data_IF_456080045213
#
_entry.id   IF_456080045213
#
_cell.length_a   1.000
_cell.length_b   1.000
_cell.length_c   1.000
_cell.angle_alpha   90.00
_cell.angle_beta   90.00
_cell.angle_gamma   90.00
#
_symmetry.space_group_name_H-M   'P 1'
#
loop_
_entity.id
_entity.type
_entity.pdbx_description
1 polymer ?
#
# COMPACT_ATOMS: atom_id res chain seq x y z
N UNK A 1 -8.53 11.39 6.55
CA UNK A 1 -9.25 12.12 5.44
C UNK A 1 -10.41 11.47 5.13
N UNK A 2 -11.61 12.76 4.98
CA UNK A 2 -12.62 12.39 4.51
C UNK A 2 -13.03 11.97 2.76
N UNK A 3 -11.74 12.15 2.33
CA UNK A 3 -11.73 12.01 0.70
C UNK A 3 -11.41 10.84 -0.18
N UNK A 4 -10.84 10.12 0.95
CA UNK A 4 -9.66 8.81 0.81
C UNK A 4 -10.55 7.94 0.16
N UNK A 5 -11.50 7.52 0.87
CA UNK A 5 -12.20 6.78 0.31
C UNK A 5 -13.02 6.80 -1.38
N UNK A 6 -12.99 8.23 -1.61
CA UNK A 6 -13.09 8.66 -2.75
C UNK A 6 -12.35 8.60 -3.78
N UNK A 7 -10.87 8.95 -3.33
CA UNK A 7 -9.74 8.96 -4.38
C UNK A 7 -9.65 7.02 -4.47
N UNK A 8 -9.94 6.33 -3.35
CA UNK A 8 -9.52 5.19 -3.52
C UNK A 8 -10.27 4.47 -4.64
N UNK A 9 -11.94 4.95 -4.55
CA UNK A 9 -13.05 4.77 -5.84
C UNK A 9 -12.68 5.18 -7.24
N UNK A 10 -12.17 6.12 -7.42
CA UNK A 10 -11.78 6.41 -8.45
C UNK A 10 -10.44 5.52 -9.10
N UNK A 11 -9.88 4.97 -8.19
CA UNK A 11 -8.60 4.01 -8.50
C UNK A 11 -9.15 2.59 -8.95
N UNK A 12 -9.95 2.14 -8.42
CA UNK A 12 -11.29 1.18 -8.31
C UNK A 12 -11.94 1.33 -9.85
N UNK A 13 -12.33 2.55 -9.90
CA UNK A 13 -12.91 2.88 -11.12
C UNK A 13 -12.31 2.66 -12.91
N UNK A 14 -10.95 3.63 -12.20
CA UNK A 14 -9.92 3.21 -13.06
C UNK A 14 -9.40 1.87 -14.21
N UNK A 15 -10.10 0.71 -13.38
CA UNK A 15 -10.08 -0.59 -14.14
C UNK A 15 -10.42 -0.69 -15.24
N UNK A 16 -10.04 -0.95 -16.71
CA UNK A 16 -10.07 -1.11 -17.49
C UNK A 16 -11.52 -2.27 -18.16
N UNK A 17 -11.23 -3.37 -17.79
CA UNK A 17 -11.88 -4.03 -17.56
C UNK A 17 -12.16 -4.98 -16.06
N UNK A 18 -13.43 -5.41 -16.10
CA UNK A 18 -14.33 -5.62 -14.70
C UNK A 18 -13.95 -7.14 -14.53
N UNK A 19 -13.29 -7.83 -15.24
CA UNK A 19 -12.67 -9.11 -15.47
C UNK A 19 -11.73 -10.28 -14.34
N UNK A 20 -10.74 -10.30 -14.44
CA UNK A 20 -9.91 -10.64 -13.82
C UNK A 20 -9.16 -9.53 -13.42
N UNK A 21 -8.73 -9.09 -12.08
CA UNK A 21 -7.87 -8.25 -11.36
C UNK A 21 -7.39 -8.66 -10.24
N UNK A 22 -6.18 -8.36 -10.11
CA UNK A 22 -5.08 -8.38 -8.68
C UNK A 22 -4.73 -6.98 -8.68
N UNK A 23 -4.60 -6.84 -7.18
CA UNK A 23 -4.59 -5.77 -6.70
C UNK A 23 -3.81 -5.77 -5.37
N UNK A 24 -2.65 -5.23 -4.96
CA UNK A 24 -1.74 -4.91 -3.86
C UNK A 24 -1.95 -3.49 -2.97
N UNK A 25 -2.36 -3.66 -1.96
CA UNK A 25 -2.39 -2.73 -1.16
C UNK A 25 -0.88 -2.67 -0.26
N UNK A 26 -0.49 -1.73 -0.55
CA UNK A 26 1.10 -1.59 -0.03
C UNK A 26 0.67 -0.59 0.85
N UNK A 27 1.07 -0.60 2.33
CA UNK A 27 0.09 -0.22 3.60
C UNK A 27 1.16 0.67 4.17
N UNK A 28 1.84 2.02 4.30
CA UNK A 28 2.12 2.34 5.34
C UNK A 28 2.23 1.89 6.91
N UNK A 29 2.65 1.38 7.58
CA UNK A 29 2.49 0.87 8.81
C UNK A 29 3.21 1.56 10.01
N UNK A 30 4.16 3.11 9.89
CA UNK A 30 4.80 3.87 11.22
C UNK A 30 4.21 4.36 11.80
N UNK A 31 4.68 4.87 13.02
CA UNK A 31 4.13 5.37 14.02
C UNK A 31 2.90 6.70 13.95
N UNK A 32 3.50 7.44 12.84
CA UNK A 32 2.29 8.44 12.32
C UNK A 32 0.84 7.69 11.50
N UNK A 33 0.64 6.69 10.90
CA UNK A 33 -0.13 6.23 10.63
C UNK A 33 -1.01 5.41 11.50
N UNK A 34 -0.94 5.64 12.98
CA UNK A 34 -1.73 5.25 14.38
C UNK A 34 -3.12 5.30 14.15
N UNK A 35 -3.45 6.43 14.00
CA UNK A 35 -4.72 7.18 14.52
C UNK A 35 -5.75 6.93 13.08
N UNK A 36 -5.32 6.51 11.54
CA UNK A 36 -5.88 5.75 10.18
C UNK A 36 -6.03 4.80 10.59
N UNK A 37 -5.19 4.13 11.12
CA UNK A 37 -5.22 2.31 11.12
C UNK A 37 -6.77 1.78 11.18
N UNK A 38 -7.06 2.32 12.53
CA UNK A 38 -8.69 2.16 12.59
C UNK A 38 -9.43 2.55 11.94
N UNK A 39 -9.59 3.63 11.15
CA UNK A 39 -10.02 3.76 9.84
C UNK A 39 -9.70 3.01 8.41
N UNK A 40 -8.82 3.01 8.14
CA UNK A 40 -8.37 2.01 7.63
C UNK A 40 -8.92 0.48 7.38
N UNK A 41 -8.76 -0.01 8.59
CA UNK A 41 -9.23 -1.47 9.02
C UNK A 41 -10.93 -1.41 8.70
N UNK A 42 -11.57 -0.51 9.55
CA UNK A 42 -13.31 -0.66 9.38
C UNK A 42 -13.66 0.49 8.38
N UNK A 43 -13.45 1.15 7.72
CA UNK A 43 -13.79 1.67 6.82
C UNK A 43 -13.16 1.95 5.23
N UNK A 44 -11.81 2.18 5.38
CA UNK A 44 -11.36 2.51 3.86
C UNK A 44 -11.24 1.23 3.03
N UNK A 45 -10.70 0.11 3.37
CA UNK A 45 -10.61 -1.52 2.79
C UNK A 45 -11.77 -1.99 2.25
N UNK A 46 -12.45 -2.14 3.72
CA UNK A 46 -14.23 -2.36 3.27
C UNK A 46 -15.27 -1.52 2.08
N UNK A 47 -14.69 -0.26 2.01
CA UNK A 47 -15.15 0.80 0.92
C UNK A 47 -15.08 0.28 -0.29
N UNK A 48 -13.47 -0.29 -0.13
CA UNK A 48 -12.73 -0.78 -1.46
C UNK A 48 -13.13 -2.30 -2.09
N UNK A 49 -13.18 -3.36 -1.22
CA UNK A 49 -14.01 -4.21 -1.00
C UNK A 49 -15.14 -3.97 -1.63
N UNK A 50 -16.20 -3.32 -1.38
CA UNK A 50 -17.59 -3.21 -1.97
C UNK A 50 -17.27 -2.87 -2.85
N UNK A 51 -16.81 -2.06 -4.05
CA UNK A 51 -16.52 -1.44 -5.14
C UNK A 51 -15.90 -2.71 -6.04
N UNK A 52 -15.82 -3.48 -5.24
CA UNK A 52 -14.74 -4.86 -5.87
C UNK A 52 -16.14 -6.08 -6.63
N UNK A 53 -16.76 -5.92 -5.55
CA UNK A 53 -17.94 -6.86 -6.14
C UNK A 53 -18.42 -6.74 -7.48
N UNK A 54 -18.40 -5.68 -7.77
CA UNK A 54 -18.67 -5.13 -9.59
C UNK A 54 -17.38 -6.36 -10.68
N UNK A 55 -16.75 -6.75 -9.83
CA UNK A 55 -15.36 -7.78 -11.03
C UNK A 55 -16.14 -8.67 -10.57
N UNK A 56 -15.51 -10.09 -11.56
CA UNK A 56 -15.78 -11.11 -11.59
C UNK A 56 -14.79 -11.99 -11.10
N UNK A 57 -13.34 -11.51 -10.74
CA UNK A 57 -12.66 -12.54 -10.28
C UNK A 57 -11.55 -11.57 -9.62
N UNK A 58 -11.68 -11.17 -8.17
CA UNK A 58 -10.65 -9.99 -7.87
C UNK A 58 -9.43 -11.19 -6.84
N UNK A 59 -8.39 -10.83 -6.62
CA UNK A 59 -7.24 -11.29 -5.66
C UNK A 59 -6.69 -9.83 -5.32
N UNK A 60 -6.72 -9.59 -3.47
CA UNK A 60 -6.32 -8.78 -3.15
C UNK A 60 -4.81 -9.49 -2.10
N UNK A 61 -3.44 -8.86 -2.60
CA UNK A 61 -2.71 -8.50 -1.61
C UNK A 61 -2.23 -7.55 -0.47
N UNK A 62 -1.93 -8.27 0.39
CA UNK A 62 -1.73 -6.87 1.65
C UNK A 62 -0.23 -6.78 1.32
N UNK A 63 0.45 -5.76 1.49
CA UNK A 63 1.88 -5.63 2.08
C UNK A 63 1.82 -4.21 3.07
N UNK A 64 2.52 -4.73 3.99
CA UNK A 64 2.65 -3.43 5.18
C UNK A 64 4.54 -3.28 5.12
N UNK A 65 4.81 -1.65 4.84
CA UNK A 65 5.79 -1.27 5.14
C UNK A 65 6.58 -0.52 6.73
N UNK A 66 7.98 -0.14 6.41
CA UNK A 66 7.59 0.80 7.45
C UNK A 66 9.34 1.58 6.87
N UNK A 67 9.84 2.29 7.80
CA UNK A 67 11.68 2.48 7.99
C UNK A 67 12.19 1.10 7.50
N UNK A 68 13.55 1.63 8.00
CA UNK A 68 14.41 0.92 7.25
C UNK A 68 15.09 -0.02 9.14
N UNK A 69 15.02 1.17 9.65
CA UNK A 69 15.06 0.69 11.11
C UNK A 69 14.29 -0.31 12.41
N UNK A 70 13.05 -0.61 11.55
CA UNK A 70 11.94 -1.10 11.97
C UNK A 70 11.95 -3.11 11.88
N UNK A 71 10.48 -3.58 12.50
CA UNK A 71 11.31 -5.17 12.77
C UNK A 71 10.69 -5.91 11.80
N UNK A 72 10.39 -4.95 10.66
CA UNK A 72 9.83 -5.34 9.46
C UNK A 72 11.49 -6.41 8.37
N UNK A 73 10.83 -7.04 8.18
CA UNK A 73 12.48 -7.83 7.35
C UNK A 73 11.70 -9.16 6.36
N UNK A 74 11.83 -8.82 5.03
CA UNK A 74 11.71 -9.76 4.30
C UNK A 74 12.37 -9.71 3.03
N UNK A 75 13.34 -10.74 2.67
CA UNK A 75 14.37 -10.47 1.69
C UNK A 75 15.26 -9.22 1.50
N UNK A 76 15.82 -8.73 2.90
CA UNK A 76 16.23 -7.71 3.52
C UNK A 76 15.35 -6.07 3.06
N UNK A 77 14.01 -5.95 2.81
CA UNK A 77 13.59 -4.81 2.98
C UNK A 77 12.40 -4.59 3.89
N UNK A 78 12.09 -3.04 4.40
CA UNK A 78 11.53 -3.46 5.79
C UNK A 78 10.20 -3.61 5.49
N UNK A 79 9.66 -4.01 4.89
CA UNK A 79 8.05 -5.30 4.33
C UNK A 79 8.19 -6.40 4.96
N UNK A 80 6.98 -6.04 5.08
CA UNK A 80 5.91 -7.53 5.36
C UNK A 80 4.96 -8.06 4.56
N UNK A 81 4.36 -9.26 3.75
CA UNK A 81 3.75 -9.63 3.01
C UNK A 81 3.38 -10.49 3.53
N UNK A 82 1.85 -10.02 2.66
CA UNK A 82 0.86 -11.65 2.69
C UNK A 82 0.37 -11.24 1.56
N UNK A 83 0.08 -12.90 1.14
CA UNK A 83 -0.10 -13.23 -0.45
C UNK A 83 -1.57 -13.00 -0.62
N UNK A 84 -1.78 -13.41 -1.92
CA UNK A 84 -2.84 -12.76 -2.84
C UNK A 84 -3.88 -13.58 -2.16
N UNK A 85 -5.07 -13.07 -1.76
CA UNK A 85 -6.22 -13.75 -1.32
C UNK A 85 -7.56 -13.31 -1.84
N UNK A 86 -8.46 -14.19 -2.21
CA UNK A 86 -10.06 -14.17 -2.74
C UNK A 86 -11.03 -14.36 -1.53
N UNK A 87 -10.71 -13.91 -0.35
CA UNK A 87 -11.25 -14.59 0.73
C UNK A 87 -11.17 -12.75 1.60
N UNK A 88 -12.54 -12.29 1.34
CA UNK A 88 -12.45 -10.66 2.57
C UNK A 88 -12.04 -11.38 4.16
N UNK A 89 -12.63 -12.36 4.50
CA UNK A 89 -12.45 -12.79 5.99
C UNK A 89 -10.63 -13.40 6.18
N UNK A 90 -9.97 -13.65 5.05
CA UNK A 90 -8.76 -13.88 5.07
C UNK A 90 -7.74 -12.13 5.01
N UNK A 91 -8.28 -11.66 4.19
CA UNK A 91 -7.81 -10.18 3.80
C UNK A 91 -8.05 -9.55 5.32
N UNK A 92 -9.45 -9.20 6.06
CA UNK A 92 -9.58 -9.04 7.39
C UNK A 92 -8.61 -9.40 7.75
N UNK A 93 -8.64 -10.95 8.60
CA UNK A 93 -7.34 -11.53 9.46
C UNK A 93 -5.77 -10.47 9.27
N UNK A 94 -5.22 -11.09 7.62
CA UNK A 94 -4.08 -10.07 7.82
C UNK A 94 -3.98 -8.06 8.27
N UNK A 95 -5.24 -7.63 8.01
CA UNK A 95 -4.98 -6.50 8.37
C UNK A 95 -5.41 -6.34 9.89
N UNK A 96 -6.21 -7.52 10.72
CA UNK A 96 -5.81 -7.49 11.80
C UNK A 96 -4.46 -8.16 12.87
N UNK A 97 -3.73 -8.32 11.89
CA UNK A 97 -2.58 -9.04 12.36
C UNK A 97 -1.69 -7.54 12.40
N UNK A 98 -1.82 -6.32 11.87
CA UNK A 98 -0.73 -5.50 12.01
C UNK A 98 -0.88 -4.49 13.08
N UNK A 99 0.22 -4.06 13.61
CA UNK A 99 0.57 -3.45 15.18
C UNK A 99 1.60 -2.38 14.85
N UNK A 100 0.78 -1.42 14.63
CA UNK A 100 2.13 -0.20 14.82
C UNK A 100 2.52 0.25 15.84
N UNK A 101 4.08 -0.02 16.41
CA UNK A 101 5.02 0.51 17.37
C UNK A 101 5.64 1.00 16.70
N UNK A 102 5.72 2.26 18.00
CA UNK A 102 6.98 3.58 17.90
C UNK A 102 5.81 4.81 18.05
N UNK A 103 6.28 5.86 18.51
CA UNK A 103 5.85 7.09 18.39
C UNK A 103 4.72 7.16 17.33
N UNK A 104 4.62 8.64 17.52
CA UNK A 104 3.79 9.47 15.94
C UNK A 104 4.87 10.07 15.26
N UNK A 105 5.28 9.37 14.08
CA UNK A 105 6.59 9.62 13.19
C UNK A 105 6.06 11.56 12.76
N UNK A 106 6.60 12.25 12.19
CA UNK A 106 6.48 13.23 11.42
C UNK A 106 6.54 13.11 10.00
N UNK A 107 6.96 14.40 8.66
CA UNK A 107 6.94 14.27 7.60
C UNK A 107 8.26 13.64 7.37
N UNK A 108 8.97 12.41 7.87
CA UNK A 108 10.27 11.95 8.03
C UNK A 108 9.72 11.11 6.55
N UNK A 109 10.51 11.22 6.04
CA UNK A 109 10.90 10.18 4.21
C UNK A 109 10.28 8.58 5.10
N UNK A 110 9.94 7.82 4.11
CA UNK A 110 9.32 6.65 4.23
C UNK A 110 9.93 5.55 3.30
N UNK A 111 10.12 4.10 3.66
CA UNK A 111 10.79 2.84 2.91
C UNK A 111 9.61 2.97 1.30
N UNK A 112 8.86 4.09 1.23
CA UNK A 112 8.39 3.73 -0.37
C UNK A 112 8.62 2.84 -1.61
N UNK A 113 9.99 3.25 -1.95
CA UNK A 113 10.32 2.39 -3.17
C UNK A 113 10.71 1.05 -2.78
N UNK A 114 11.14 0.49 -1.51
CA UNK A 114 11.06 -0.92 -1.09
C UNK A 114 9.85 -1.81 -1.42
N UNK A 115 8.70 -0.95 -0.83
CA UNK A 115 7.30 -1.15 -0.68
C UNK A 115 6.86 -1.53 -1.84
N UNK A 116 6.98 -0.81 -2.97
CA UNK A 116 6.68 -0.98 -4.58
C UNK A 116 7.50 -1.81 -5.07
N UNK A 117 8.31 -1.65 -4.84
CA UNK A 117 9.23 -2.99 -5.25
C UNK A 117 8.63 -4.33 -4.66
N UNK A 118 8.67 -4.39 -3.49
CA UNK A 118 8.41 -5.63 -2.50
C UNK A 118 6.97 -6.27 -3.67
N UNK A 119 5.97 -5.35 -3.62
CA UNK A 119 5.11 -5.55 -4.22
C UNK A 119 5.01 -5.85 -5.76
N UNK A 120 6.05 -5.36 -6.28
CA UNK A 120 6.25 -5.70 -7.93
C UNK A 120 6.71 -6.81 -8.03
N UNK A 121 7.91 -7.35 -7.10
CA UNK A 121 8.64 -8.42 -7.71
C UNK A 121 8.22 -9.66 -6.77
N UNK A 122 7.63 -9.82 -5.50
CA UNK A 122 7.53 -11.22 -4.81
C UNK A 122 6.37 -11.34 -4.80
N UNK A 123 5.35 -10.48 -5.38
CA UNK A 123 3.90 -11.82 -5.63
C UNK A 123 3.78 -12.59 -6.65
N UNK A 124 2.76 -13.27 -6.76
CA UNK A 124 2.38 -13.92 -7.83
C UNK A 124 1.28 -13.58 -8.72
N UNK A 125 1.80 -12.89 -9.41
CA UNK A 125 0.99 -12.30 -10.51
C UNK A 125 -0.24 -12.55 -11.45
N UNK A 126 -1.18 -12.81 -11.87
CA UNK A 126 -1.51 -13.39 -12.67
C UNK A 126 -1.26 -12.85 -14.30
N UNK A 127 -1.08 -13.51 -14.70
CA UNK A 127 -0.75 -13.18 -16.51
C UNK A 127 -1.67 -12.29 -17.22
N UNK A 128 -2.98 -13.10 -16.87
CA UNK A 128 -4.31 -12.44 -17.57
C UNK A 128 -4.73 -11.46 -16.99
N UNK A 129 -4.33 -11.05 -15.59
CA UNK A 129 -4.87 -9.75 -14.46
C UNK A 129 -5.08 -8.43 -15.31
N UNK A 130 -5.68 -7.63 -14.66
CA UNK A 130 -5.38 -6.24 -14.57
C UNK A 130 -4.99 -5.74 -13.62
N UNK A 131 -3.62 -5.62 -13.28
CA UNK A 131 -2.92 -5.79 -12.12
C UNK A 131 -2.43 -3.99 -11.88
N UNK A 132 -2.61 -3.74 -10.47
CA UNK A 132 -2.63 -2.60 -9.68
C UNK A 132 -1.76 -2.99 -8.64
N UNK A 133 -0.46 -1.94 -7.77
CA UNK A 133 -0.01 -1.58 -6.64
C UNK A 133 -1.34 -0.25 -6.38
N UNK A 134 -1.83 -0.29 -5.23
CA UNK A 134 -2.26 0.89 -4.30
C UNK A 134 -1.27 0.81 -2.99
N UNK A 135 -0.59 1.89 -3.17
CA UNK A 135 -0.02 2.65 -1.85
C UNK A 135 -0.79 3.47 -0.96
N UNK A 136 -0.99 3.23 0.02
CA UNK A 136 -1.30 4.46 1.18
C UNK A 136 -0.52 4.50 2.61
N UNK A 137 0.09 5.97 2.49
CA UNK A 137 0.51 6.52 3.37
C UNK A 137 1.10 7.58 3.50
N UNK A 138 1.22 8.19 4.61
CA UNK A 138 1.23 9.66 4.99
C UNK A 138 2.43 10.76 4.49
N UNK A 139 3.08 10.14 4.13
CA UNK A 139 5.19 10.10 3.54
C UNK A 139 5.39 10.09 2.45
N UNK A 140 5.71 10.89 1.81
CA UNK A 140 6.88 10.55 0.28
C UNK A 140 8.24 9.74 0.81
N UNK A 141 8.95 9.19 -0.55
CA UNK A 141 9.91 8.47 -0.18
C UNK A 141 11.03 8.86 0.26
N UNK A 142 12.02 8.57 0.78
CA UNK A 142 13.68 8.44 0.98
C UNK A 142 13.79 9.27 -0.79
N UNK A 143 14.80 10.19 -0.54
CA UNK A 143 15.17 10.86 -1.77
C UNK A 143 16.33 9.87 -1.89
N UNK A 144 17.02 9.16 -1.29
CA UNK A 144 17.88 8.59 -2.03
C UNK A 144 17.97 7.02 -1.39
N UNK A 145 18.21 6.22 -1.80
CA UNK A 145 18.02 4.71 -1.47
C UNK A 145 19.17 4.06 -0.44
N UNK A 146 17.96 3.70 1.25
CA UNK A 146 19.12 3.39 2.21
C UNK A 146 19.22 2.14 2.25
N UNK A 147 18.27 0.93 1.87
CA UNK A 147 18.51 -0.12 2.13
C UNK A 147 19.98 -0.89 0.87
N UNK A 148 19.89 -1.99 1.12
CA UNK A 148 21.49 -2.67 0.34
C UNK A 148 21.47 -2.70 -0.74
N UNK A 149 19.90 -3.03 -0.93
CA UNK A 149 19.14 -3.48 -2.83
C UNK A 149 19.87 -2.15 -3.48
N UNK A 150 19.42 -0.89 -2.94
CA UNK A 150 19.66 0.68 -3.89
C UNK A 150 18.41 0.90 -4.51
N UNK A 151 17.38 0.04 -4.27
CA UNK A 151 16.00 0.46 -4.75
C UNK A 151 15.74 2.08 -5.33
N UNK A 152 15.69 2.59 -6.78
CA UNK A 152 15.60 3.81 -6.60
C UNK A 152 14.03 4.13 -7.27
N UNK A 153 13.96 4.93 -7.61
CA UNK A 153 12.37 5.53 -8.41
C UNK A 153 12.71 4.84 -9.89
N UNK A 154 13.40 5.19 -10.48
CA UNK A 154 13.55 4.63 -11.98
C UNK A 154 13.50 2.98 -11.99
N UNK A 155 13.98 2.75 -11.21
CA UNK A 155 14.06 0.66 -10.83
C UNK A 155 12.63 0.07 -10.66
N UNK A 156 11.71 0.89 -9.91
CA UNK A 156 10.36 0.48 -9.56
C UNK A 156 9.77 0.68 -10.79
N UNK A 157 9.96 2.18 -11.45
CA UNK A 157 9.21 2.49 -13.00
C UNK A 157 9.26 1.31 -13.54
N UNK A 158 10.86 1.01 -14.31
CA UNK A 158 11.20 -0.16 -15.06
C UNK A 158 10.25 -1.17 -14.75
N UNK A 159 10.40 -1.39 -13.69
CA UNK A 159 9.53 -2.86 -12.88
C UNK A 159 8.16 -3.09 -13.33
N UNK A 160 7.84 -2.03 -12.70
CA UNK A 160 6.27 -1.42 -13.33
C UNK A 160 5.71 -2.17 -14.95
N UNK A 161 6.75 -1.03 -15.80
CA UNK A 161 6.01 -1.21 -17.27
C UNK A 161 6.48 -2.99 -17.39
N UNK A 162 7.25 -2.91 -16.84
CA UNK A 162 8.00 -4.58 -17.52
C UNK A 162 6.62 -5.56 -17.05
N UNK A 163 6.50 -5.36 -15.88
CA UNK A 163 5.46 -6.31 -15.55
C UNK A 163 4.01 -6.03 -16.14
N UNK A 164 3.79 -5.39 -16.62
CA UNK A 164 2.42 -4.14 -16.54
C UNK A 164 1.52 -4.02 -15.97
N UNK A 165 2.07 -3.40 -14.29
CA UNK A 165 1.82 -2.87 -13.82
C UNK A 165 1.51 -1.79 -13.19
N UNK A 166 -0.03 -1.32 -12.77
CA UNK A 166 0.04 -0.01 -12.66
C UNK A 166 -0.01 0.66 -10.89
N UNK A 167 1.00 1.92 -10.55
CA UNK A 167 0.58 2.43 -9.75
C UNK A 167 0.15 3.74 -8.97
N UNK A 168 -0.36 3.14 -8.00
CA UNK A 168 -1.39 4.20 -7.74
C UNK A 168 -0.98 4.67 -5.95
N UNK A 169 -0.44 6.23 -6.03
CA UNK A 169 -0.08 6.68 -4.82
C UNK A 169 -1.18 7.51 -3.62
N UNK A 170 -1.61 6.93 -2.71
CA UNK A 170 -2.78 8.04 -2.65
C UNK A 170 -1.86 8.09 -0.81
N UNK A 171 -1.95 9.45 -0.68
CA UNK A 171 -1.40 10.41 0.37
C UNK A 171 -2.66 10.12 1.46
N UNK A 172 -2.69 10.00 2.79
CA UNK A 172 -3.22 10.31 3.61
C UNK A 172 -2.83 11.67 4.24
N UNK A 173 -3.34 12.96 4.09
CA UNK A 173 -3.40 14.34 5.00
C UNK A 173 -3.22 13.77 6.02
N UNK A 174 -2.05 14.36 6.78
CA UNK A 174 -1.80 14.81 8.36
C UNK A 174 -2.87 15.89 8.87
N UNK A 175 -3.77 16.31 9.25
CA UNK A 175 -4.31 17.61 9.93
C UNK A 175 -3.66 18.26 11.44
N UNK A 176 -1.98 17.51 11.57
CA UNK A 176 -1.32 17.52 12.48
C UNK A 176 -0.55 19.40 12.27
N UNK A 177 -0.23 19.48 10.94
CA UNK A 177 0.13 21.01 10.91
C UNK A 177 -0.65 22.09 10.89
N UNK A 178 -1.56 21.89 11.30
CA UNK A 178 -2.70 23.33 11.07
C UNK A 178 -2.52 24.00 13.13
N UNK A 179 -1.94 23.41 13.74
CA UNK A 179 -2.08 24.21 15.14
C UNK A 179 -0.69 23.90 15.78
N UNK A 180 0.48 24.55 14.66
CA UNK A 180 1.86 25.09 15.52
C UNK A 180 1.97 26.00 14.83
N UNK A 181 1.20 27.55 14.71
CA UNK A 181 1.50 28.54 13.92
C UNK A 181 0.71 29.55 14.55
N UNK A 182 0.83 30.09 15.65
CA UNK A 182 0.05 31.42 16.21
C UNK A 182 1.09 31.52 17.57
#
# INVERSE_FOLDING_TARGET
PETLPDDLGKIIQSFKTRSVVDIVLAIDTTGSMRDDLDSLRNEWIPRVLEQLEEFNDVRIGLLCYRDYFDNYKFENLPVKIFDFTSSEAQLKEYLDTIKIRGNEGGDIPEAVYEALYASLYYYDWRDEAEKKVILIGDAGPHKRPRGKRKISQDMVIELANEKNISLDCVIVPDDKSTTRGR
#
